data_IF_015269641706
#
_entry.id   IF_015269641706
#
_cell.length_a   1.000
_cell.length_b   1.000
_cell.length_c   1.000
_cell.angle_alpha   90.00
_cell.angle_beta   90.00
_cell.angle_gamma   90.00
#
_symmetry.space_group_name_H-M   'P 1'
#
loop_
_entity.id
_entity.type
_entity.pdbx_description
1 polymer ?
#
# COMPACT_ATOMS: atom_id res chain seq x y z
N UNK A 1 16.65 -20.57 15.34
CA UNK A 1 15.79 -21.31 16.50
C UNK A 1 14.34 -21.31 15.92
N UNK A 2 13.74 -22.04 16.62
CA UNK A 2 12.23 -22.61 15.82
C UNK A 2 10.98 -21.90 16.67
N UNK A 3 10.30 -20.99 16.23
CA UNK A 3 9.31 -20.56 17.29
C UNK A 3 7.99 -21.91 17.66
N UNK A 4 7.75 -21.46 18.97
CA UNK A 4 7.11 -22.27 20.01
C UNK A 4 5.30 -22.20 18.97
N UNK A 5 4.41 -23.03 19.24
CA UNK A 5 2.92 -22.89 18.74
C UNK A 5 2.44 -22.01 19.04
N UNK A 6 2.50 -21.54 20.58
CA UNK A 6 2.08 -20.71 21.31
C UNK A 6 2.71 -19.08 20.79
N UNK A 7 3.34 -19.00 20.80
CA UNK A 7 3.71 -17.89 20.30
C UNK A 7 3.64 -17.61 18.64
N UNK A 8 3.29 -18.79 17.47
CA UNK A 8 2.98 -18.49 16.67
C UNK A 8 1.55 -18.47 16.62
N UNK A 9 1.10 -18.41 17.33
CA UNK A 9 -0.69 -18.41 17.43
C UNK A 9 -1.19 -17.12 17.52
N UNK A 10 -0.25 -16.45 18.91
CA UNK A 10 0.05 -14.96 19.59
C UNK A 10 0.25 -13.97 17.75
N UNK A 11 0.96 -14.82 17.35
CA UNK A 11 1.47 -13.45 15.98
C UNK A 11 0.05 -13.37 15.07
N UNK A 12 -0.43 -14.83 14.87
CA UNK A 12 -1.48 -14.71 13.60
C UNK A 12 -3.17 -14.39 14.19
N UNK A 13 -3.11 -14.30 15.34
CA UNK A 13 -3.96 -13.23 16.42
C UNK A 13 -4.03 -12.44 16.10
N UNK A 14 -2.75 -11.47 16.45
CA UNK A 14 -2.34 -10.10 16.05
C UNK A 14 -2.52 -9.65 14.70
N UNK A 15 -1.68 -10.67 13.73
CA UNK A 15 -2.21 -10.01 12.42
C UNK A 15 -3.61 -10.17 11.65
N UNK A 16 -4.83 -10.95 12.29
CA UNK A 16 -5.85 -10.68 12.79
C UNK A 16 -6.66 -9.54 12.89
N UNK A 17 -5.81 -9.39 14.36
CA UNK A 17 -6.75 -8.55 15.25
C UNK A 17 -6.55 -6.33 14.27
N UNK A 18 -5.24 -6.17 13.27
CA UNK A 18 -5.19 -5.21 12.92
C UNK A 18 -5.16 -4.13 13.87
N UNK A 19 -4.77 -4.65 15.13
CA UNK A 19 -4.13 -3.94 16.29
C UNK A 19 -2.36 -3.25 16.02
N UNK A 20 -2.22 -2.25 16.48
CA UNK A 20 -0.35 -2.19 16.40
C UNK A 20 0.36 -3.09 17.76
N UNK A 21 1.13 -3.12 17.41
CA UNK A 21 1.68 -4.48 18.53
C UNK A 21 2.07 -4.04 19.76
N UNK A 22 1.92 -2.78 20.26
CA UNK A 22 2.21 -2.29 21.47
C UNK A 22 0.50 -2.35 21.99
N UNK A 23 -0.03 -2.07 21.41
CA UNK A 23 -1.43 -2.41 21.38
C UNK A 23 -2.07 -3.75 21.93
N UNK A 24 -1.80 -4.48 21.58
CA UNK A 24 -1.88 -6.17 21.33
C UNK A 24 -1.03 -6.64 22.61
N UNK A 25 0.14 -6.42 22.63
CA UNK A 25 0.93 -6.69 23.84
C UNK A 25 0.69 -6.51 25.40
N UNK A 26 -0.15 -4.85 25.02
CA UNK A 26 -0.76 -4.67 26.75
C UNK A 26 -2.08 -5.21 26.37
N UNK A 27 -3.20 -5.68 25.61
CA UNK A 27 -4.21 -6.53 25.90
C UNK A 27 -4.29 -8.15 26.25
N UNK A 28 -2.90 -8.45 25.84
CA UNK A 28 -2.71 -10.29 26.09
C UNK A 28 -1.69 -10.09 27.37
N UNK A 29 -1.21 -8.87 27.97
CA UNK A 29 -0.06 -8.86 29.11
C UNK A 29 1.34 -9.87 28.64
N UNK A 30 1.44 -9.36 27.50
CA UNK A 30 2.71 -9.85 26.99
C UNK A 30 3.72 -8.72 27.03
N UNK A 31 5.18 -9.10 26.80
CA UNK A 31 6.55 -8.02 27.05
C UNK A 31 6.24 -7.60 25.75
N UNK A 32 6.49 -6.71 25.15
CA UNK A 32 6.45 -6.05 23.98
C UNK A 32 8.07 -6.40 23.32
N UNK A 33 9.11 -7.06 24.16
CA UNK A 33 10.41 -6.65 23.20
C UNK A 33 10.32 -8.69 22.98
N UNK A 34 9.89 -9.35 23.95
CA UNK A 34 9.67 -10.63 23.42
C UNK A 34 9.03 -11.25 22.44
N UNK A 35 7.67 -10.11 22.38
CA UNK A 35 6.93 -10.14 21.08
C UNK A 35 7.76 -9.76 19.80
N UNK A 36 8.43 -9.13 20.06
CA UNK A 36 9.22 -8.36 18.43
C UNK A 36 10.14 -9.10 18.40
N UNK A 37 10.52 -9.93 18.85
CA UNK A 37 11.65 -11.15 18.90
C UNK A 37 11.11 -12.17 18.25
N UNK A 38 10.11 -12.58 18.40
CA UNK A 38 8.92 -13.53 18.30
C UNK A 38 8.85 -13.26 16.59
N UNK A 39 8.30 -11.86 16.35
CA UNK A 39 7.80 -11.31 15.19
C UNK A 39 9.31 -11.45 14.32
N UNK A 40 10.06 -11.34 14.57
CA UNK A 40 11.31 -11.02 13.42
C UNK A 40 11.96 -12.83 13.65
N UNK A 41 11.85 -13.44 14.15
CA UNK A 41 11.73 -14.66 14.40
C UNK A 41 10.89 -15.64 12.81
N UNK A 42 9.50 -14.99 12.76
CA UNK A 42 8.81 -15.79 12.32
C UNK A 42 8.51 -14.93 10.68
N UNK A 43 9.44 -13.84 10.81
CA UNK A 43 9.41 -13.10 9.55
C UNK A 43 10.68 -13.93 8.79
N UNK A 44 12.09 -14.32 9.60
CA UNK A 44 12.94 -14.62 9.16
C UNK A 44 12.83 -15.92 8.48
N UNK A 45 11.84 -16.77 9.41
CA UNK A 45 11.37 -18.39 8.79
C UNK A 45 10.23 -18.21 7.69
N UNK A 46 9.51 -17.75 7.47
CA UNK A 46 9.04 -17.10 6.60
C UNK A 46 9.68 -16.88 5.01
N UNK A 47 10.62 -15.39 5.38
CA UNK A 47 11.16 -15.31 3.84
C UNK A 47 12.00 -16.47 3.92
N UNK A 48 12.43 -17.18 4.64
CA UNK A 48 13.59 -19.02 4.29
C UNK A 48 12.51 -19.65 3.29
N UNK A 49 11.14 -19.49 3.76
CA UNK A 49 10.25 -20.31 2.50
C UNK A 49 9.45 -20.21 2.17
N UNK A 50 9.29 -18.23 1.85
CA UNK A 50 9.39 -17.81 0.31
C UNK A 50 10.38 -17.36 -0.61
N UNK A 51 10.60 -17.95 -1.44
CA UNK A 51 11.06 -17.91 -2.70
C UNK A 51 10.21 -16.40 -2.94
N UNK A 52 10.94 -15.27 -3.09
CA UNK A 52 10.08 -13.88 -3.52
C UNK A 52 9.84 -14.04 -4.86
N UNK A 53 8.73 -15.14 -4.90
CA UNK A 53 8.32 -14.92 -6.68
C UNK A 53 7.67 -13.81 -7.05
N UNK A 54 8.44 -13.02 -7.67
CA UNK A 54 7.86 -11.83 -9.01
C UNK A 54 6.56 -11.97 -9.46
N UNK A 55 5.58 -12.24 -8.91
CA UNK A 55 4.33 -12.14 -9.71
C UNK A 55 4.40 -11.07 -11.15
N UNK A 56 4.28 -11.61 -12.20
CA UNK A 56 4.44 -10.78 -13.28
C UNK A 56 2.84 -10.02 -13.89
N UNK A 57 3.42 -8.84 -13.30
CA UNK A 57 2.18 -7.65 -13.64
C UNK A 57 2.57 -7.14 -14.73
N UNK A 58 0.87 -8.12 -15.73
CA UNK A 58 1.33 -7.66 -17.59
C UNK A 58 0.74 -6.37 -17.28
N UNK A 59 1.41 -5.36 -17.60
CA UNK A 59 0.47 -4.48 -18.09
C UNK A 59 0.25 -3.98 -19.27
N UNK A 60 -1.25 -4.15 -19.28
CA UNK A 60 -1.97 -3.93 -20.20
C UNK A 60 -1.71 -2.23 -20.80
N UNK A 61 -1.29 -2.39 -22.05
CA UNK A 61 -0.89 -1.56 -22.91
C UNK A 61 -2.21 -0.79 -22.70
N UNK A 62 -2.41 0.63 -22.05
CA UNK A 62 -3.59 1.29 -22.89
C UNK A 62 -3.56 1.74 -23.47
N UNK A 63 -4.75 1.41 -24.45
CA UNK A 63 -4.93 1.71 -25.85
C UNK A 63 -5.86 3.19 -25.48
N UNK A 64 -4.79 4.34 -24.98
CA UNK A 64 -4.97 5.65 -25.08
C UNK A 64 -5.58 5.54 -26.11
N UNK A 65 -7.11 6.80 -26.88
CA UNK A 65 -6.82 7.35 -28.06
C UNK A 65 -6.02 8.81 -27.35
N UNK A 66 -5.04 8.79 -28.57
CA UNK A 66 -3.80 9.57 -28.28
C UNK A 66 -4.66 11.60 -27.83
N UNK A 67 -5.45 11.59 -27.72
CA UNK A 67 -6.23 12.75 -27.71
C UNK A 67 -6.83 13.65 -26.65
N UNK A 68 -6.06 13.01 -25.08
CA UNK A 68 -6.54 13.36 -23.81
C UNK A 68 -5.45 14.42 -23.28
N UNK A 69 -5.68 15.44 -22.77
CA UNK A 69 -4.77 16.95 -22.29
C UNK A 69 -4.94 16.38 -20.55
N UNK A 70 -3.77 16.30 -19.87
CA UNK A 70 -3.80 15.79 -18.74
C UNK A 70 -3.51 17.58 -17.76
N UNK A 71 -4.11 18.13 -17.00
CA UNK A 71 -3.59 19.44 -16.18
C UNK A 71 -3.34 18.72 -14.78
N UNK A 72 -2.02 18.96 -14.11
CA UNK A 72 -2.24 18.51 -12.86
C UNK A 72 -2.10 20.14 -12.03
N UNK A 73 -2.73 19.95 -11.18
CA UNK A 73 -2.60 21.35 -10.08
C UNK A 73 -1.59 20.96 -9.11
N UNK A 74 -1.45 22.04 -8.66
CA UNK A 74 -0.58 21.98 -6.95
C UNK A 74 -1.04 21.15 -5.93
N UNK A 75 -2.68 21.09 -5.88
CA UNK A 75 -3.23 20.37 -4.81
C UNK A 75 -3.08 18.78 -4.96
N UNK A 76 -2.25 17.92 -6.00
CA UNK A 76 -2.28 16.37 -6.65
C UNK A 76 -3.57 16.28 -7.04
N UNK A 77 -4.37 16.98 -7.57
CA UNK A 77 -5.42 16.79 -8.69
C UNK A 77 -5.15 16.90 -10.11
N UNK A 78 -5.55 15.97 -10.39
CA UNK A 78 -5.56 15.79 -12.32
C UNK A 78 -6.64 15.83 -13.07
N UNK A 79 -6.87 16.75 -13.77
CA UNK A 79 -8.24 16.99 -14.45
C UNK A 79 -7.52 16.55 -16.20
N UNK A 80 -8.12 15.70 -16.44
CA UNK A 80 -8.04 14.72 -17.70
C UNK A 80 -9.01 15.62 -18.95
N UNK A 81 -8.57 15.92 -20.07
CA UNK A 81 -9.52 16.80 -20.76
C UNK A 81 -8.93 16.37 -22.73
N UNK A 82 -10.45 16.26 -23.45
CA UNK A 82 -9.93 15.89 -24.36
C UNK A 82 -9.30 16.63 -25.19
N UNK A 83 -8.84 16.23 -26.31
CA UNK A 83 -7.45 17.17 -26.76
C UNK A 83 -8.51 17.86 -28.20
N UNK A 84 -9.54 17.70 -28.11
CA UNK A 84 -10.51 18.22 -29.16
C UNK A 84 -11.66 19.43 -28.56
N UNK A 85 -10.46 19.98 -27.70
CA UNK A 85 -11.23 21.18 -26.58
C UNK A 85 -10.96 22.68 -27.02
N UNK A 86 -11.70 23.23 -27.18
CA UNK A 86 -11.23 24.94 -27.85
C UNK A 86 -10.49 25.41 -27.18
N UNK A 87 -9.09 25.97 -27.54
CA UNK A 87 -8.11 26.74 -26.60
C UNK A 87 -8.65 28.02 -25.74
N UNK A 88 -9.75 28.67 -26.18
CA UNK A 88 -11.11 29.58 -25.38
C UNK A 88 -11.19 28.98 -24.40
N UNK A 89 -12.13 27.87 -24.62
CA UNK A 89 -12.55 27.54 -23.13
C UNK A 89 -11.61 27.27 -22.20
N UNK A 90 -10.49 25.85 -22.72
CA UNK A 90 -9.34 26.10 -21.37
C UNK A 90 -8.88 27.25 -21.31
N UNK A 91 -8.60 28.22 -21.81
CA UNK A 91 -8.29 29.61 -20.83
C UNK A 91 -8.53 29.80 -20.03
N UNK A 92 -10.34 30.04 -20.09
CA UNK A 92 -11.46 30.42 -19.56
C UNK A 92 -11.34 29.52 -17.95
N UNK A 93 -11.39 28.04 -18.34
CA UNK A 93 -11.12 26.90 -16.95
C UNK A 93 -9.89 27.34 -16.96
N UNK A 94 -8.93 27.37 -17.18
CA UNK A 94 -7.63 28.07 -16.08
C UNK A 94 -7.81 29.02 -15.57
N UNK A 95 -8.61 30.08 -16.12
CA UNK A 95 -8.40 31.54 -15.17
C UNK A 95 -9.96 31.09 -13.70
N UNK A 96 -10.76 30.22 -14.14
CA UNK A 96 -11.38 30.06 -12.73
C UNK A 96 -10.61 28.67 -12.04
N UNK A 97 -9.61 28.51 -12.23
CA UNK A 97 -9.08 27.46 -11.64
C UNK A 97 -7.44 28.02 -10.80
N UNK A 98 -7.65 29.07 -10.66
CA UNK A 98 -6.38 30.39 -10.31
C UNK A 98 -7.41 31.22 -8.72
#
# INVERSE_FOLDING_TARGET
MKLQQHQQKHIKTWQSSGMSQAAYCRKQGLNAKTFGNWLRIYRDDCADNQTATLVPVTIKPESSPMNSLKLRGSSCHVLEIPADVSPQWLVELLRCLN
#
